data_IF_847696138739
#
_entry.id   IF_847696138739
#
_cell.length_a   1.000
_cell.length_b   1.000
_cell.length_c   1.000
_cell.angle_alpha   90.00
_cell.angle_beta   90.00
_cell.angle_gamma   90.00
#
_symmetry.space_group_name_H-M   'P 1'
#
loop_
_entity.id
_entity.type
_entity.pdbx_description
1 polymer ?
#
# COMPACT_ATOMS: atom_id res chain seq x y z
N UNK A 1 -13.48 2.07 7.25
CA UNK A 1 -12.08 2.02 7.02
C UNK A 1 -11.91 0.03 7.36
N UNK A 2 -11.97 0.43 5.56
CA UNK A 2 -10.66 -1.70 5.43
C UNK A 2 -9.45 -1.24 5.85
N UNK A 3 -8.98 -2.53 6.71
CA UNK A 3 -7.59 -2.74 6.75
C UNK A 3 -6.75 -3.48 5.71
N UNK A 4 -5.40 -3.36 5.55
CA UNK A 4 -5.04 -3.97 4.64
C UNK A 4 -4.55 -5.90 5.32
N UNK A 5 -4.74 -6.95 5.15
CA UNK A 5 -4.49 -8.11 5.30
C UNK A 5 -2.85 -8.22 5.66
N UNK A 6 -2.76 -8.54 7.16
CA UNK A 6 -1.21 -9.11 7.71
C UNK A 6 -1.09 -10.82 7.25
N UNK A 7 0.09 -10.17 6.51
CA UNK A 7 0.83 -11.64 5.98
C UNK A 7 1.98 -12.14 7.20
N UNK A 8 1.83 -13.18 7.99
CA UNK A 8 2.88 -13.45 8.66
C UNK A 8 3.72 -14.80 7.70
N UNK A 9 4.74 -14.69 7.35
CA UNK A 9 5.56 -15.74 7.24
C UNK A 9 6.48 -16.43 8.32
N UNK A 10 6.67 -17.85 8.09
CA UNK A 10 7.13 -18.37 9.37
C UNK A 10 8.35 -18.83 8.83
N UNK A 11 8.72 -19.72 7.66
CA UNK A 11 9.65 -20.20 7.04
C UNK A 11 10.19 -19.43 6.02
N UNK A 12 11.22 -19.54 5.44
CA UNK A 12 13.02 -19.87 6.50
C UNK A 12 12.95 -18.60 7.44
N UNK A 13 12.38 -17.50 7.49
CA UNK A 13 12.91 -16.21 7.90
C UNK A 13 11.47 -16.07 8.23
N UNK A 14 11.07 -15.36 9.87
CA UNK A 14 9.73 -14.77 9.85
C UNK A 14 9.70 -13.70 9.67
N UNK A 15 8.56 -13.26 8.72
CA UNK A 15 8.47 -11.94 8.32
C UNK A 15 6.48 -11.44 8.48
N UNK A 16 6.33 -10.42 8.81
CA UNK A 16 5.06 -10.17 9.07
C UNK A 16 5.11 -8.49 7.95
N UNK A 17 4.30 -8.86 6.57
CA UNK A 17 4.15 -7.67 5.79
C UNK A 17 2.50 -7.46 5.54
N UNK A 18 2.29 -6.07 5.57
CA UNK A 18 0.76 -6.09 5.06
C UNK A 18 0.46 -6.32 3.63
N UNK A 19 -0.27 -6.92 3.32
CA UNK A 19 -0.34 -6.86 1.70
C UNK A 19 -1.86 -6.80 1.41
N UNK A 20 -2.07 -6.20 0.16
CA UNK A 20 -3.75 -6.55 -0.28
C UNK A 20 -4.32 -4.78 -0.40
N UNK A 21 -5.47 -4.50 -0.75
CA UNK A 21 -5.75 -3.51 -1.14
C UNK A 21 -6.71 -3.27 -0.25
N UNK A 22 -6.93 -1.87 0.18
CA UNK A 22 -7.63 -1.57 1.11
C UNK A 22 -8.14 0.27 0.09
N UNK A 23 -10.08 0.24 0.77
CA UNK A 23 -10.58 1.36 0.48
C UNK A 23 -10.64 2.53 1.45
N UNK A 24 -10.23 3.68 1.01
CA UNK A 24 -10.58 4.50 2.54
C UNK A 24 -11.47 5.66 1.64
N UNK A 25 -12.52 5.64 2.23
CA UNK A 25 -13.80 6.50 2.23
C UNK A 25 -14.33 8.07 2.85
N UNK A 26 -14.11 9.02 2.46
CA UNK A 26 -14.78 10.42 3.14
C UNK A 26 -15.66 10.51 2.62
N UNK A 27 -16.99 10.25 3.68
CA UNK A 27 -18.28 10.75 3.48
C UNK A 27 -18.46 12.03 3.25
N UNK A 28 -17.42 12.97 3.80
CA UNK A 28 -17.83 14.45 4.14
C UNK A 28 -17.27 15.41 2.84
N UNK A 29 -16.27 15.35 2.22
CA UNK A 29 -15.34 15.32 1.33
C UNK A 29 -15.54 15.48 -0.18
N UNK A 30 -16.50 13.78 -0.21
CA UNK A 30 -16.69 12.98 -1.67
C UNK A 30 -15.16 12.53 -2.01
N UNK A 31 -14.26 12.27 -1.10
CA UNK A 31 -13.02 11.95 -1.33
C UNK A 31 -12.79 10.18 -0.82
N UNK A 32 -12.29 9.64 -1.81
CA UNK A 32 -12.01 8.04 -2.11
C UNK A 32 -10.68 8.09 -2.19
N UNK A 33 -9.76 7.01 -1.85
CA UNK A 33 -8.32 6.50 -1.82
C UNK A 33 -8.51 5.02 -1.97
N UNK A 34 -7.78 4.47 -2.93
CA UNK A 34 -7.36 2.94 -3.06
C UNK A 34 -5.93 2.78 -3.09
N UNK A 35 -5.85 2.05 -1.50
CA UNK A 35 -3.99 2.26 -2.00
C UNK A 35 -3.77 0.09 -1.80
N UNK A 36 -2.91 -0.20 -2.44
CA UNK A 36 -2.51 -1.46 -2.49
C UNK A 36 -0.96 -1.65 -1.61
N UNK A 37 -0.95 -2.56 -1.01
CA UNK A 37 0.14 -2.92 -0.07
C UNK A 37 1.05 -4.18 -0.59
N UNK A 38 1.93 -4.39 -1.07
CA UNK A 38 2.78 -5.40 -2.07
C UNK A 38 4.03 -5.16 -1.13
N UNK A 39 4.61 -6.70 -1.30
CA UNK A 39 6.32 -6.77 -1.07
C UNK A 39 6.80 -6.57 -2.42
N UNK A 40 7.53 -5.39 -2.70
CA UNK A 40 8.48 -5.19 -3.55
C UNK A 40 9.37 -6.63 -4.21
N UNK A 41 9.42 -6.77 -5.37
CA UNK A 41 10.74 -7.87 -4.91
C UNK A 41 11.58 -7.28 -5.90
N UNK A 42 12.63 -7.04 -5.42
CA UNK A 42 13.71 -6.62 -5.61
C UNK A 42 14.24 -7.48 -6.97
N UNK A 43 14.48 -6.92 -7.86
CA UNK A 43 15.16 -7.58 -9.16
C UNK A 43 16.52 -8.22 -8.71
N UNK A 44 16.70 -9.77 -8.92
CA UNK A 44 18.25 -10.46 -8.68
C UNK A 44 18.44 -10.65 -7.29
N UNK A 45 17.34 -10.77 -6.63
CA UNK A 45 17.55 -11.73 -5.32
C UNK A 45 18.18 -10.59 -4.18
N UNK A 46 18.90 -9.93 -4.30
CA UNK A 46 19.80 -8.85 -3.72
C UNK A 46 18.95 -7.56 -2.99
N UNK A 47 18.17 -7.57 -2.98
CA UNK A 47 17.40 -5.74 -2.24
C UNK A 47 16.30 -6.30 -1.61
N UNK A 48 16.57 -5.33 -0.60
CA UNK A 48 15.70 -5.16 1.20
C UNK A 48 13.90 -5.61 1.20
N UNK A 49 13.56 -6.06 1.98
CA UNK A 49 11.80 -6.22 2.23
C UNK A 49 11.28 -4.47 2.26
N UNK A 50 11.36 -4.08 1.01
CA UNK A 50 10.99 -3.20 0.46
C UNK A 50 8.93 -3.03 0.38
N UNK A 51 9.13 -2.66 1.19
CA UNK A 51 7.45 -2.87 1.92
C UNK A 51 6.48 -1.54 0.95
N UNK A 52 6.23 -1.63 -0.22
CA UNK A 52 5.78 -1.04 -0.95
C UNK A 52 4.24 -0.67 -1.00
N UNK A 53 4.17 0.59 -1.28
CA UNK A 53 2.70 1.17 -1.33
C UNK A 53 2.35 1.98 -3.15
N UNK A 54 1.27 1.42 -3.46
CA UNK A 54 0.48 2.39 -4.51
C UNK A 54 -0.91 2.59 -4.61
N UNK A 55 -1.00 3.54 -4.73
CA UNK A 55 -2.59 4.16 -4.76
C UNK A 55 -3.06 5.02 -5.58
N UNK A 56 -4.26 5.50 -5.50
CA UNK A 56 -4.59 6.78 -6.33
C UNK A 56 -5.62 7.46 -5.02
N UNK A 57 -5.64 8.48 -5.09
CA UNK A 57 -6.81 9.16 -4.22
C UNK A 57 -7.64 10.33 -5.55
N UNK A 58 -8.93 9.68 -5.43
CA UNK A 58 -9.98 10.18 -6.29
C UNK A 58 -10.77 10.89 -6.00
N UNK A 59 -11.91 12.09 -6.56
CA UNK A 59 -13.09 11.82 -6.07
C UNK A 59 -14.02 11.02 -6.56
N UNK A 60 -14.92 10.35 -5.38
CA UNK A 60 -15.89 9.44 -5.92
C UNK A 60 -16.99 9.38 -7.13
N UNK A 61 -17.52 10.79 -7.39
CA UNK A 61 -18.44 11.28 -7.97
C UNK A 61 -18.10 11.51 -9.45
N UNK A 62 -16.54 11.69 -9.48
CA UNK A 62 -16.08 12.40 -10.89
C UNK A 62 -15.51 10.68 -11.63
N UNK A 63 -14.82 10.21 -10.35
CA UNK A 63 -13.73 9.53 -10.51
C UNK A 63 -12.01 10.06 -10.93
N UNK A 64 -12.35 11.14 -11.20
CA UNK A 64 -11.01 12.55 -11.28
C UNK A 64 -10.27 11.68 -9.85
N UNK A 65 -8.89 11.32 -10.62
CA UNK A 65 -7.47 11.32 -9.81
C UNK A 65 -6.88 12.94 -9.92
N UNK A 66 -6.82 12.92 -8.71
CA UNK A 66 -6.25 14.15 -7.63
C UNK A 66 -4.81 13.98 -7.05
N UNK A 67 -4.43 12.85 -6.90
CA UNK A 67 -2.70 12.32 -6.60
C UNK A 67 -2.69 11.11 -6.96
N UNK A 68 -1.98 10.32 -7.13
CA UNK A 68 -1.25 9.33 -7.40
C UNK A 68 -0.07 9.10 -6.46
N UNK A 69 -0.38 7.95 -5.13
CA UNK A 69 0.59 7.32 -4.45
C UNK A 69 1.72 6.40 -4.94
N UNK A 70 2.70 6.65 -4.59
CA UNK A 70 3.47 5.31 -5.07
C UNK A 70 5.00 5.67 -4.06
N UNK A 71 5.51 4.50 -3.26
CA UNK A 71 6.69 4.71 -2.36
C UNK A 71 6.79 3.45 -1.66
N UNK A 72 6.73 3.33 -0.48
CA UNK A 72 7.58 2.81 0.63
C UNK A 72 7.14 2.81 2.15
N UNK A 73 6.52 1.92 2.85
CA UNK A 73 5.65 2.68 3.84
C UNK A 73 6.71 2.02 5.12
N UNK A 74 7.76 1.45 4.77
CA UNK A 74 8.58 1.88 6.42
C UNK A 74 9.99 1.58 5.73
N UNK A 75 10.12 2.95 4.56
CA UNK A 75 11.92 3.02 4.55
C UNK A 75 12.27 4.11 5.72
N UNK A 76 12.78 4.17 6.95
CA UNK A 76 12.98 5.56 7.22
C UNK A 76 14.10 6.18 6.69
N UNK A 77 13.96 7.48 5.94
CA UNK A 77 14.26 8.46 5.37
C UNK A 77 15.70 8.74 6.02
N UNK A 78 16.81 7.99 5.68
CA UNK A 78 18.29 8.35 6.34
C UNK A 78 18.38 9.79 5.93
#
# INVERSE_FOLDING_TARGET
>A
MDSPKLQIKIFPVPSADWVGDVSIRCKKSSLEAVLSFYKSQSFLGFGGNSRAIKGKIFHSKTLRTIFEVDGHWTEPSH
#
